data_IF_213243724040
#
_entry.id   IF_213243724040
#
_cell.length_a   1.000
_cell.length_b   1.000
_cell.length_c   1.000
_cell.angle_alpha   90.00
_cell.angle_beta   90.00
_cell.angle_gamma   90.00
#
_symmetry.space_group_name_H-M   'P 1'
#
loop_
_entity.id
_entity.type
_entity.pdbx_description
1 polymer ?
#
# COMPACT_ATOMS: atom_id res chain seq x y z
N UNK A 1 6.11 -17.16 -27.74
CA UNK A 1 5.28 -15.62 -27.76
C UNK A 1 6.07 -15.00 -28.35
N UNK A 2 5.34 -14.23 -29.24
CA UNK A 2 5.33 -13.14 -30.52
C UNK A 2 5.60 -11.98 -30.14
N UNK A 3 6.33 -11.78 -28.83
CA UNK A 3 6.38 -10.04 -28.16
C UNK A 3 7.20 -9.28 -28.96
N UNK A 4 7.23 -8.07 -29.34
CA UNK A 4 7.64 -7.34 -30.18
C UNK A 4 8.15 -5.64 -29.30
N UNK A 5 9.00 -4.91 -29.17
CA UNK A 5 9.14 -3.75 -28.86
C UNK A 5 9.09 -2.75 -29.79
N UNK A 6 8.46 -1.76 -29.46
CA UNK A 6 8.16 -0.76 -30.51
C UNK A 6 8.08 0.88 -29.49
N UNK A 7 8.58 1.79 -30.31
CA UNK A 7 8.31 2.80 -30.38
C UNK A 7 7.11 3.60 -29.68
N UNK A 8 6.44 4.58 -28.34
CA UNK A 8 4.86 4.56 -27.92
C UNK A 8 3.95 5.33 -29.05
N UNK A 9 5.00 5.26 -30.25
CA UNK A 9 4.51 6.54 -31.14
C UNK A 9 3.59 5.53 -32.52
N UNK A 10 4.31 4.45 -31.60
CA UNK A 10 3.99 3.43 -33.43
C UNK A 10 2.69 2.27 -32.22
N UNK A 11 2.68 3.02 -31.43
CA UNK A 11 1.47 2.21 -30.10
C UNK A 11 0.30 2.31 -31.39
N UNK A 12 -0.64 1.88 -31.70
CA UNK A 12 -2.44 1.94 -31.72
C UNK A 12 -3.25 1.22 -30.86
N UNK A 13 -4.54 1.59 -30.89
CA UNK A 13 -5.56 0.72 -30.70
C UNK A 13 -5.89 -0.34 -31.34
N UNK A 14 -6.18 -1.76 -29.97
CA UNK A 14 -6.17 -2.97 -30.37
C UNK A 14 -4.74 -3.80 -30.52
N UNK A 15 -3.73 -3.19 -30.57
CA UNK A 15 -2.22 -3.59 -29.87
C UNK A 15 -2.61 -4.44 -28.34
N UNK A 16 -2.01 -5.64 -28.04
CA UNK A 16 -2.00 -5.81 -26.38
C UNK A 16 -0.43 -5.72 -26.18
N UNK A 17 -0.55 -4.39 -24.85
CA UNK A 17 0.62 -4.36 -24.32
C UNK A 17 1.01 -5.03 -23.26
N UNK A 18 2.17 -5.57 -23.18
CA UNK A 18 3.22 -6.58 -22.20
C UNK A 18 3.92 -5.73 -21.43
N UNK A 19 4.54 -5.15 -21.76
CA UNK A 19 5.34 -3.85 -20.54
C UNK A 19 5.87 -2.82 -21.55
N UNK A 20 6.87 -1.98 -20.35
CA UNK A 20 6.96 -0.57 -20.97
C UNK A 20 8.21 -0.22 -20.17
N UNK A 21 8.91 0.70 -21.19
CA UNK A 21 10.13 1.01 -20.48
C UNK A 21 10.33 1.46 -19.17
N UNK A 22 8.97 2.25 -18.75
CA UNK A 22 9.23 2.68 -17.33
C UNK A 22 8.92 2.07 -16.13
N UNK A 23 9.62 2.04 -15.14
CA UNK A 23 9.01 1.14 -14.39
C UNK A 23 7.39 1.60 -13.80
N UNK A 24 6.59 0.61 -13.23
CA UNK A 24 5.36 0.02 -13.58
C UNK A 24 4.71 0.86 -12.24
N UNK A 25 5.31 1.47 -10.92
CA UNK A 25 5.07 2.39 -10.31
C UNK A 25 4.86 3.92 -10.56
N UNK A 26 5.80 3.93 -11.52
CA UNK A 26 5.73 5.66 -12.63
C UNK A 26 4.49 5.72 -13.65
N UNK A 27 3.46 4.41 -13.65
CA UNK A 27 2.63 4.87 -14.73
C UNK A 27 1.19 4.91 -13.88
N UNK A 28 0.07 4.91 -14.92
CA UNK A 28 -1.02 5.47 -14.17
C UNK A 28 -2.25 3.95 -14.01
N UNK A 29 -1.27 2.98 -14.81
CA UNK A 29 -1.69 2.15 -15.19
C UNK A 29 -2.04 0.40 -14.23
N UNK A 30 -2.55 0.06 -13.87
CA UNK A 30 -2.79 -1.19 -12.56
C UNK A 30 -2.36 -2.48 -12.58
N UNK A 31 -2.47 -2.34 -14.82
CA UNK A 31 -2.22 -3.46 -15.54
C UNK A 31 -0.76 -2.95 -16.79
N UNK A 32 0.22 -3.43 -16.92
CA UNK A 32 1.23 -3.05 -18.04
C UNK A 32 0.35 -4.45 -18.92
N UNK A 33 -0.35 -5.37 -19.01
CA UNK A 33 -0.78 -6.60 -19.96
C UNK A 33 -2.10 -6.02 -20.04
N UNK A 34 -2.32 -5.63 -21.11
CA UNK A 34 -3.58 -5.30 -21.49
C UNK A 34 -3.96 -4.90 -23.25
N UNK A 35 -5.31 -5.18 -23.29
CA UNK A 35 -5.36 -4.57 -24.93
C UNK A 35 -5.13 -2.93 -24.59
N UNK A 36 -5.03 -2.12 -25.49
CA UNK A 36 -5.00 -1.14 -25.47
C UNK A 36 -6.51 -0.05 -26.44
N UNK A 37 -7.32 0.29 -25.54
CA UNK A 37 -8.76 0.33 -26.51
C UNK A 37 -9.08 1.71 -27.36
N UNK A 38 -8.24 2.75 -26.79
CA UNK A 38 -8.10 4.01 -27.11
C UNK A 38 -6.86 5.06 -27.13
N UNK A 39 -6.88 6.06 -28.34
CA UNK A 39 -5.88 7.30 -28.27
C UNK A 39 -5.44 7.76 -26.88
N UNK A 40 -6.36 8.12 -26.12
CA UNK A 40 -6.38 8.52 -25.13
C UNK A 40 -5.17 8.01 -24.22
N UNK A 41 -5.50 6.77 -23.84
CA UNK A 41 -4.72 5.82 -23.36
C UNK A 41 -3.20 5.84 -23.91
N UNK A 42 -3.06 6.29 -24.84
CA UNK A 42 -1.44 5.91 -25.37
C UNK A 42 -1.36 7.56 -25.32
N UNK A 43 -1.78 8.71 -25.00
CA UNK A 43 -1.48 9.88 -24.86
C UNK A 43 -1.43 10.14 -23.46
N UNK A 44 -1.91 9.22 -22.47
CA UNK A 44 -1.77 9.23 -21.03
C UNK A 44 -0.35 8.97 -20.81
N UNK A 45 0.29 7.66 -21.52
CA UNK A 45 1.50 6.75 -21.35
C UNK A 45 2.47 7.60 -22.05
N UNK A 46 2.37 8.74 -23.34
CA UNK A 46 3.44 9.31 -23.26
C UNK A 46 3.24 10.41 -22.33
N UNK A 47 2.53 11.24 -21.51
CA UNK A 47 2.65 12.51 -20.56
C UNK A 47 3.22 11.47 -19.35
N UNK A 48 3.48 9.95 -19.10
CA UNK A 48 4.41 9.79 -18.31
C UNK A 48 5.73 8.89 -18.81
N UNK A 49 6.02 9.36 -19.67
CA UNK A 49 7.54 9.75 -20.19
C UNK A 49 7.66 8.52 -20.90
N UNK A 50 6.87 7.28 -21.17
CA UNK A 50 7.05 6.17 -21.78
C UNK A 50 7.27 6.39 -22.80
N UNK A 51 8.39 5.43 -23.56
CA UNK A 51 9.18 5.87 -24.90
C UNK A 51 8.83 4.68 -25.65
N UNK A 52 9.22 3.44 -25.25
CA UNK A 52 9.57 2.34 -25.57
C UNK A 52 8.45 1.18 -24.82
N UNK A 53 7.11 0.44 -25.79
CA UNK A 53 6.67 -0.76 -25.08
C UNK A 53 6.96 -2.26 -26.03
N UNK A 54 6.11 -2.61 -25.15
CA UNK A 54 6.05 -4.08 -25.78
C UNK A 54 5.31 -4.95 -25.72
N UNK A 55 4.50 -5.31 -27.25
CA UNK A 55 3.76 -5.72 -27.31
C UNK A 55 3.47 -7.23 -27.49
N UNK A 56 2.41 -8.14 -27.48
CA UNK A 56 2.06 -9.51 -27.60
C UNK A 56 1.20 -9.38 -28.95
N UNK A 57 1.95 -9.63 -30.35
CA UNK A 57 0.96 -9.99 -31.56
C UNK A 57 -0.06 -10.91 -31.71
N UNK A 58 0.38 -12.21 -30.79
CA UNK A 58 -0.56 -13.14 -31.01
C UNK A 58 -1.85 -12.79 -30.10
N UNK A 59 -2.07 -11.30 -29.26
CA UNK A 59 -3.26 -11.40 -28.72
C UNK A 59 -3.87 -10.19 -29.27
N UNK A 60 -3.14 -9.09 -30.12
CA UNK A 60 -3.25 -8.10 -30.50
C UNK A 60 -2.87 -7.51 -31.98
N UNK A 61 -3.33 -6.27 -32.46
CA UNK A 61 -3.06 -5.96 -33.99
C UNK A 61 -1.84 -5.75 -33.97
N UNK A 62 -0.64 -6.18 -34.85
CA UNK A 62 0.41 -5.86 -35.31
C UNK A 62 1.12 -4.67 -35.78
N UNK A 63 1.84 -4.15 -36.08
CA UNK A 63 2.42 -2.18 -36.88
C UNK A 63 1.97 -2.93 -38.16
N UNK A 64 1.37 -1.89 -38.48
CA UNK A 64 1.00 -2.12 -40.17
C UNK A 64 2.33 -1.58 -40.74
N UNK A 65 2.26 -2.30 -42.10
CA UNK A 65 3.34 -2.18 -42.70
C UNK A 65 3.42 -0.98 -43.25
N UNK A 66 4.16 0.09 -43.34
CA UNK A 66 4.79 1.33 -43.43
C UNK A 66 4.76 1.56 -44.64
N UNK A 67 4.17 2.49 -45.21
CA UNK A 67 4.69 3.45 -46.27
C UNK A 67 5.23 4.95 -45.65
N UNK A 68 6.46 5.05 -45.64
CA UNK A 68 6.42 6.86 -45.97
C UNK A 68 5.64 6.94 -47.01
N UNK A 69 5.44 8.88 -46.54
CA UNK A 69 6.21 9.79 -46.52
C UNK A 69 6.09 11.25 -45.68
N UNK A 70 7.23 12.18 -46.14
CA UNK A 70 7.28 13.83 -46.10
C UNK A 70 6.48 14.71 -45.40
N UNK A 71 7.46 15.27 -44.93
CA UNK A 71 6.99 17.02 -44.48
C UNK A 71 6.12 17.42 -44.97
N UNK A 72 5.88 18.84 -44.07
CA UNK A 72 5.41 19.81 -44.44
C UNK A 72 5.38 20.90 -43.11
N UNK A 73 6.13 22.16 -43.21
CA UNK A 73 5.69 23.01 -42.58
C UNK A 73 4.64 23.85 -42.73
N UNK A 74 3.96 24.58 -41.55
CA UNK A 74 3.50 25.85 -41.36
C UNK A 74 3.22 26.34 -40.08
N UNK A 75 3.73 27.24 -39.38
CA UNK A 75 2.90 27.97 -38.20
C UNK A 75 2.42 28.96 -38.27
N UNK A 76 1.19 29.80 -37.98
CA UNK A 76 1.70 30.90 -37.30
C UNK A 76 1.34 31.49 -35.78
N UNK A 77 2.01 32.25 -35.32
CA UNK A 77 1.90 32.62 -34.07
C UNK A 77 0.75 33.85 -33.86
N UNK A 78 0.34 33.46 -32.28
CA UNK A 78 -0.58 34.99 -31.71
C UNK A 78 -1.23 34.85 -31.08
N UNK A 79 -1.79 35.54 -29.90
CA UNK A 79 -1.22 36.62 -29.12
C UNK A 79 -1.26 35.93 -27.78
N UNK A 80 -0.32 36.60 -27.31
CA UNK A 80 0.17 36.40 -25.66
C UNK A 80 -1.01 37.16 -25.04
N UNK A 81 -1.57 35.99 -23.76
CA UNK A 81 -2.38 36.83 -22.58
C UNK A 81 -1.16 37.17 -21.03
N UNK A 82 -1.13 38.07 -20.47
CA UNK A 82 -0.26 37.75 -19.18
C UNK A 82 -0.96 37.12 -18.09
N UNK A 83 -0.23 36.36 -17.17
CA UNK A 83 -0.97 35.74 -16.29
C UNK A 83 -1.23 36.99 -15.02
N UNK A 84 -2.57 35.87 -14.12
CA UNK A 84 -2.94 36.93 -13.18
C UNK A 84 -1.48 36.32 -12.14
N UNK A 85 -1.23 37.64 -10.98
CA UNK A 85 -0.37 37.38 -10.22
C UNK A 85 -1.16 36.28 -9.28
N UNK A 86 0.23 35.87 -8.79
CA UNK A 86 -0.35 34.38 -7.13
C UNK A 86 -0.11 34.99 -6.52
N UNK A 87 -1.04 34.75 -5.42
CA UNK A 87 -0.84 35.64 -3.68
C UNK A 87 -0.40 34.53 -3.08
N UNK A 88 0.79 34.34 -3.14
CA UNK A 88 1.64 33.32 -2.07
C UNK A 88 0.52 33.11 -0.83
N UNK A 89 0.24 31.46 -0.81
CA UNK A 89 0.20 30.52 0.47
C UNK A 89 1.16 30.47 0.62
N UNK A 90 2.30 30.48 1.41
CA UNK A 90 3.13 30.11 1.93
C UNK A 90 2.88 28.94 2.61
N UNK A 91 2.74 27.29 2.83
CA UNK A 91 3.01 26.56 4.32
C UNK A 91 3.75 25.27 3.39
N UNK A 92 4.42 25.28 2.34
CA UNK A 92 5.01 24.45 2.47
C UNK A 92 6.28 24.43 3.62
N UNK A 93 6.26 22.91 4.13
CA UNK A 93 6.71 22.51 5.13
C UNK A 93 8.30 22.45 4.59
N UNK A 94 9.21 23.46 4.73
CA UNK A 94 10.33 22.62 4.16
C UNK A 94 11.14 21.41 4.24
N UNK A 95 11.34 20.76 3.37
CA UNK A 95 11.95 19.37 3.56
C UNK A 95 12.80 19.73 4.64
N UNK A 96 12.90 18.65 5.23
CA UNK A 96 14.39 18.52 6.46
C UNK A 96 15.32 17.78 5.93
N UNK A 97 15.81 19.04 5.51
CA UNK A 97 17.82 18.29 4.67
C UNK A 97 18.05 17.35 5.32
N UNK A 98 18.10 15.92 4.83
CA UNK A 98 18.28 15.16 5.00
C UNK A 98 17.71 13.80 5.08
N UNK A 99 16.38 13.80 4.93
CA UNK A 99 15.50 12.79 4.84
C UNK A 99 15.39 11.97 3.43
N UNK A 100 15.76 11.04 3.50
CA UNK A 100 15.30 10.04 1.72
C UNK A 100 13.82 10.00 2.23
N UNK A 101 13.26 10.22 0.59
CA UNK A 101 11.80 10.01 0.39
C UNK A 101 11.41 8.81 0.95
N UNK A 102 10.13 8.35 1.05
CA UNK A 102 9.65 7.31 1.49
C UNK A 102 9.87 6.21 0.57
N UNK A 103 9.69 6.57 -0.34
CA UNK A 103 9.55 5.72 -1.44
C UNK A 103 10.45 4.94 -1.76
N UNK A 104 12.13 5.76 -1.50
CA UNK A 104 13.57 4.81 -1.44
C UNK A 104 13.30 4.18 -0.08
N UNK A 105 13.13 4.63 0.87
CA UNK A 105 13.29 3.59 2.43
C UNK A 105 12.47 2.22 2.23
N UNK A 106 11.18 2.65 1.79
CA UNK A 106 10.37 1.07 1.72
C UNK A 106 10.61 0.34 0.30
N UNK A 107 11.30 0.60 -0.53
CA UNK A 107 12.40 0.00 -1.40
C UNK A 107 13.29 -0.38 -0.89
N UNK A 108 14.19 -0.12 -0.45
CA UNK A 108 15.59 -0.46 0.06
C UNK A 108 15.36 -0.87 1.39
N UNK A 109 14.35 -1.10 2.16
CA UNK A 109 13.89 -2.17 3.44
C UNK A 109 13.18 -3.14 2.35
N UNK A 110 12.34 -3.22 1.86
CA UNK A 110 11.97 -4.35 1.07
C UNK A 110 13.02 -5.32 0.36
N UNK A 111 13.94 -4.90 -0.74
CA UNK A 111 14.78 -5.71 -0.64
C UNK A 111 16.09 -5.78 0.64
N UNK A 112 16.41 -5.62 1.75
CA UNK A 112 17.05 -6.65 2.66
C UNK A 112 15.53 -6.87 3.14
N UNK A 113 14.23 -7.39 3.15
CA UNK A 113 13.75 -8.47 3.79
C UNK A 113 13.67 -9.28 2.61
N UNK A 114 13.49 -8.97 1.09
CA UNK A 114 13.89 -10.28 0.21
C UNK A 114 14.92 -11.14 0.69
N UNK A 115 16.06 -10.67 0.60
CA UNK A 115 17.20 -11.51 1.21
C UNK A 115 17.05 -11.82 2.08
N UNK A 116 16.59 -11.31 3.41
CA UNK A 116 16.48 -12.40 4.64
C UNK A 116 15.42 -13.43 4.46
N UNK A 117 14.22 -13.45 3.75
CA UNK A 117 13.65 -14.89 3.02
C UNK A 117 14.28 -15.82 2.25
N UNK A 118 14.92 -15.24 1.49
CA UNK A 118 15.77 -16.00 0.56
C UNK A 118 17.17 -16.79 1.41
N UNK A 119 17.21 -16.28 2.21
CA UNK A 119 18.37 -17.09 3.07
C UNK A 119 17.71 -17.95 3.99
N UNK A 120 16.22 -17.38 4.52
CA UNK A 120 15.40 -18.79 5.47
C UNK A 120 14.89 -19.69 4.77
N UNK A 121 14.92 -19.11 3.26
CA UNK A 121 14.47 -20.36 2.01
C UNK A 121 15.45 -21.38 2.38
N UNK A 122 17.16 -20.75 2.52
CA UNK A 122 18.00 -21.93 2.35
C UNK A 122 18.85 -22.52 3.60
N UNK A 123 17.64 -22.05 4.72
CA UNK A 123 17.98 -22.54 5.96
C UNK A 123 19.04 -21.86 6.74
N UNK A 124 19.11 -20.53 6.90
CA UNK A 124 19.81 -19.39 7.21
C UNK A 124 19.48 -18.48 8.01
N UNK A 125 19.15 -18.99 9.09
CA UNK A 125 18.01 -17.79 10.47
C UNK A 125 18.79 -16.07 10.23
N UNK A 126 17.96 -15.33 9.76
CA UNK A 126 18.66 -14.00 9.96
C UNK A 126 19.24 -13.78 11.09
N UNK A 127 20.19 -13.07 11.43
CA UNK A 127 21.09 -12.49 12.81
C UNK A 127 19.83 -10.98 13.35
N UNK A 128 19.94 -11.15 14.71
CA UNK A 128 18.42 -9.82 15.10
C UNK A 128 19.18 -8.39 14.65
N UNK A 129 20.61 -8.59 14.65
CA UNK A 129 21.26 -7.20 14.35
C UNK A 129 20.96 -6.78 12.73
N UNK A 130 20.84 -7.50 11.47
CA UNK A 130 20.28 -7.63 10.98
C UNK A 130 18.76 -6.78 10.44
N UNK A 131 17.97 -7.68 11.34
CA UNK A 131 16.79 -7.46 11.06
C UNK A 131 16.47 -6.32 12.12
N UNK A 132 17.01 -5.80 12.96
CA UNK A 132 17.09 -4.99 13.49
C UNK A 132 17.50 -3.85 13.33
N UNK A 133 18.47 -3.98 12.10
CA UNK A 133 19.06 -1.95 11.29
C UNK A 133 17.67 -1.88 9.99
N UNK A 134 16.68 -3.15 9.92
CA UNK A 134 15.91 -2.64 8.31
C UNK A 134 14.92 -2.18 9.48
N UNK A 135 14.45 -2.13 10.83
CA UNK A 135 13.38 -2.00 11.58
C UNK A 135 14.04 -0.60 11.97
N UNK A 136 15.17 -0.17 12.48
CA UNK A 136 15.44 0.98 13.24
C UNK A 136 15.21 2.17 11.83
N UNK A 137 15.94 1.55 10.63
CA UNK A 137 15.54 2.54 9.41
C UNK A 137 14.08 3.01 8.99
N UNK A 138 13.15 2.03 9.11
CA UNK A 138 11.45 2.12 8.90
C UNK A 138 11.20 3.10 10.30
N UNK A 139 11.68 2.92 11.71
CA UNK A 139 11.32 3.17 12.21
C UNK A 139 11.32 4.54 12.47
N UNK A 140 12.82 5.10 12.03
CA UNK A 140 13.19 6.59 11.91
C UNK A 140 12.48 7.09 11.49
N UNK A 141 11.52 6.67 10.24
CA UNK A 141 11.13 6.88 8.76
C UNK A 141 9.72 7.24 9.51
N UNK A 142 9.24 6.18 10.24
CA UNK A 142 7.48 6.48 10.66
C UNK A 142 7.53 7.56 11.72
N UNK A 143 8.77 7.69 12.58
CA UNK A 143 8.88 8.77 13.47
C UNK A 143 9.36 10.26 12.82
N UNK A 144 9.42 10.21 11.75
CA UNK A 144 10.17 11.59 11.04
C UNK A 144 8.51 12.32 9.66
N UNK A 145 8.37 10.99 9.48
CA UNK A 145 7.05 11.42 8.64
C UNK A 145 6.44 10.22 8.29
N UNK A 146 5.15 9.64 9.30
CA UNK A 146 4.45 9.09 9.68
C UNK A 146 3.56 8.67 8.01
N UNK A 147 2.85 10.03 7.85
CA UNK A 147 2.11 10.15 6.58
C UNK A 147 2.93 9.53 5.10
N UNK A 148 4.13 9.76 4.70
CA UNK A 148 4.61 9.43 3.92
C UNK A 148 4.98 7.63 3.78
N UNK A 149 5.48 7.56 4.96
CA UNK A 149 5.30 6.11 5.25
C UNK A 149 4.25 5.35 4.65
N UNK A 150 3.24 5.23 5.67
CA UNK A 150 1.60 5.01 5.47
C UNK A 150 1.14 5.21 4.07
N UNK A 151 1.63 6.47 3.58
CA UNK A 151 0.96 6.18 1.95
C UNK A 151 1.68 5.17 0.98
N UNK A 152 2.84 4.93 1.37
CA UNK A 152 3.60 4.22 0.37
C UNK A 152 3.10 2.74 0.59
N UNK A 153 3.30 2.20 1.89
CA UNK A 153 1.68 1.08 2.06
C UNK A 153 0.59 1.27 1.35
N UNK A 154 -0.04 2.15 1.16
CA UNK A 154 -1.09 2.29 0.69
C UNK A 154 -1.43 2.09 -0.73
N UNK A 155 -0.56 2.70 -1.27
CA UNK A 155 0.04 3.23 -2.76
C UNK A 155 0.74 1.12 -3.27
N UNK A 156 1.16 0.56 -2.14
CA UNK A 156 1.35 -0.71 -3.05
C UNK A 156 0.08 -1.56 -2.80
N UNK A 157 -0.45 -1.61 -1.80
CA UNK A 157 -1.70 -2.49 -1.94
C UNK A 157 -2.82 -1.76 -2.92
N UNK A 158 -2.94 -0.61 -3.07
CA UNK A 158 -3.36 -0.36 -4.55
C UNK A 158 -3.18 -0.58 -6.01
N UNK A 159 -1.63 -0.69 -5.91
CA UNK A 159 -1.10 -1.21 -6.89
C UNK A 159 -0.91 -2.57 -7.24
N UNK A 160 -1.50 -2.88 -6.38
CA UNK A 160 -1.62 -5.08 -6.31
C UNK A 160 -0.71 -6.00 -7.12
N UNK A 161 0.43 -5.86 -6.54
CA UNK A 161 0.84 -7.09 -7.30
C UNK A 161 2.14 -7.68 -6.52
N UNK A 162 2.41 -7.65 -5.73
CA UNK A 162 3.04 -8.34 -4.48
C UNK A 162 2.53 -9.09 -3.21
N UNK A 163 1.93 -10.20 -3.57
CA UNK A 163 1.80 -11.41 -2.42
C UNK A 163 2.61 -12.07 -1.96
N UNK A 164 4.23 -11.61 -2.04
CA UNK A 164 5.26 -11.96 -1.53
C UNK A 164 5.02 -11.92 -0.27
N UNK A 165 5.48 -13.24 0.40
CA UNK A 165 5.56 -13.04 1.87
C UNK A 165 6.24 -11.48 2.23
N UNK A 166 7.52 -11.19 1.51
CA UNK A 166 8.16 -10.05 1.76
C UNK A 166 7.67 -8.91 2.15
N UNK A 167 6.91 -8.85 0.62
CA UNK A 167 5.67 -7.15 1.08
C UNK A 167 4.80 -7.41 2.01
N UNK A 168 3.95 -8.22 2.20
CA UNK A 168 3.45 -8.88 3.46
C UNK A 168 3.62 -8.26 4.16
N UNK A 169 5.42 -8.61 4.73
CA UNK A 169 5.74 -8.64 6.02
C UNK A 169 6.23 -7.35 6.37
N UNK A 170 7.13 -6.56 5.40
CA UNK A 170 7.12 -5.09 5.33
C UNK A 170 6.01 -4.40 5.83
N UNK A 171 4.74 -4.57 5.52
CA UNK A 171 3.73 -3.57 5.08
C UNK A 171 3.06 -3.83 6.91
N UNK A 172 2.92 -5.14 7.14
CA UNK A 172 2.92 -5.46 8.51
C UNK A 172 3.89 -4.65 9.66
N UNK A 173 5.17 -4.95 9.61
CA UNK A 173 6.37 -4.11 10.62
C UNK A 173 5.73 -2.48 10.05
N UNK A 174 5.55 -1.83 9.13
CA UNK A 174 5.68 -0.57 9.13
C UNK A 174 4.17 0.04 9.78
N UNK A 175 3.43 -0.67 9.85
CA UNK A 175 1.80 -0.25 10.09
C UNK A 175 1.76 -1.22 11.98
N UNK A 176 2.64 -1.57 12.16
CA UNK A 176 2.66 -2.66 13.54
C UNK A 176 4.06 -1.62 14.34
N UNK A 177 4.55 -0.76 13.67
CA UNK A 177 5.55 0.21 14.31
C UNK A 177 4.52 1.68 14.57
N UNK A 178 3.36 1.97 13.72
CA UNK A 178 2.52 3.14 13.71
C UNK A 178 1.27 2.62 15.01
N UNK A 179 1.51 1.90 15.08
CA UNK A 179 0.50 1.18 16.06
C UNK A 179 0.89 1.32 17.35
N UNK A 180 2.55 0.69 17.41
CA UNK A 180 2.84 0.47 19.01
C UNK A 180 3.52 2.27 19.41
N UNK A 181 4.28 2.98 18.42
CA UNK A 181 3.97 4.56 18.73
C UNK A 181 3.06 5.08 19.62
N UNK A 182 1.48 4.88 18.37
CA UNK A 182 0.38 5.13 18.82
C UNK A 182 -0.34 4.92 20.05
N UNK A 183 0.04 3.96 20.78
CA UNK A 183 0.10 2.63 22.00
C UNK A 183 1.03 3.21 23.20
N UNK A 184 2.14 4.31 23.11
CA UNK A 184 2.59 4.54 24.04
C UNK A 184 3.86 3.92 23.96
N UNK A 185 4.28 2.69 23.58
CA UNK A 185 5.35 1.73 23.50
C UNK A 185 7.04 2.59 23.64
N UNK A 186 7.31 2.58 23.98
CA UNK A 186 8.89 2.63 24.24
C UNK A 186 10.00 2.42 23.27
N UNK A 187 10.84 2.77 22.79
CA UNK A 187 11.83 2.43 21.29
C UNK A 187 12.42 1.03 21.93
N UNK A 188 13.01 0.69 22.35
CA UNK A 188 13.37 -0.96 22.59
C UNK A 188 12.20 -1.86 22.18
N UNK A 189 10.43 -1.26 22.58
CA UNK A 189 9.46 -2.10 22.56
C UNK A 189 8.94 -2.06 20.88
N UNK A 190 9.07 -0.59 20.50
CA UNK A 190 8.73 -0.67 19.16
C UNK A 190 9.91 -1.61 18.09
N UNK A 191 10.91 -1.69 18.45
CA UNK A 191 12.44 -2.42 17.41
C UNK A 191 11.45 -4.02 17.59
N UNK A 192 11.52 -4.29 18.97
CA UNK A 192 10.57 -5.90 19.11
C UNK A 192 9.74 -5.98 18.32
N UNK A 193 8.34 -5.56 18.55
CA UNK A 193 7.11 -5.05 17.60
C UNK A 193 8.11 -5.04 16.06
N UNK A 194 9.03 -4.30 15.97
CA UNK A 194 8.77 -4.41 14.11
C UNK A 194 9.72 -5.59 13.55
N UNK A 195 10.68 -6.28 14.41
CA UNK A 195 11.15 -7.25 14.78
C UNK A 195 10.38 -8.79 14.32
N UNK A 196 9.70 -8.74 14.96
CA UNK A 196 8.22 -9.58 15.24
C UNK A 196 7.22 -9.48 13.84
N UNK A 197 6.68 -8.48 13.45
CA UNK A 197 6.18 -8.07 12.36
C UNK A 197 6.94 -8.65 11.19
N UNK A 198 8.14 -8.30 10.97
CA UNK A 198 9.57 -8.76 9.98
C UNK A 198 9.04 -9.96 9.41
N UNK A 199 9.33 -10.89 10.78
CA UNK A 199 9.46 -12.37 10.98
C UNK A 199 8.65 -12.96 11.50
N UNK A 200 6.90 -12.67 11.39
CA UNK A 200 5.81 -13.62 12.11
C UNK A 200 5.28 -14.46 11.16
N UNK A 201 5.81 -14.32 9.89
CA UNK A 201 5.25 -15.36 8.98
C UNK A 201 6.89 -16.53 8.17
N UNK A 202 7.77 -16.10 8.99
CA UNK A 202 8.79 -16.70 8.49
C UNK A 202 8.64 -18.26 8.60
N UNK A 203 7.65 -19.04 8.93
CA UNK A 203 7.85 -20.27 9.05
C UNK A 203 7.06 -20.93 7.70
N UNK A 204 6.48 -20.04 6.99
CA UNK A 204 5.67 -20.66 5.62
C UNK A 204 6.77 -21.21 4.63
N UNK A 205 8.37 -20.30 4.90
CA UNK A 205 9.65 -21.23 4.16
C UNK A 205 9.47 -22.47 4.40
N UNK A 206 9.07 -23.48 5.45
CA UNK A 206 9.45 -24.40 6.14
C UNK A 206 8.32 -25.29 5.40
N UNK A 207 6.82 -24.73 4.79
CA UNK A 207 5.94 -25.00 4.45
C UNK A 207 6.19 -25.63 2.74
N UNK A 208 5.44 -26.76 2.17
CA UNK A 208 4.92 -26.72 0.74
C UNK A 208 4.96 -25.57 -0.05
N UNK A 209 5.65 -24.88 -0.93
CA UNK A 209 5.44 -23.89 -1.95
C UNK A 209 4.10 -23.49 -2.52
N UNK A 210 3.47 -24.80 -2.96
CA UNK A 210 1.85 -24.77 -3.97
C UNK A 210 0.67 -25.07 -2.55
N UNK A 211 1.18 -25.56 -1.55
CA UNK A 211 0.38 -25.43 -0.23
C UNK A 211 0.10 -23.40 0.08
N UNK A 212 1.41 -22.89 0.79
CA UNK A 212 1.45 -21.55 0.77
C UNK A 212 1.10 -20.41 -0.39
N UNK A 213 1.01 -20.51 -1.06
CA UNK A 213 0.10 -20.20 -2.34
C UNK A 213 -1.34 -19.89 -2.85
N UNK A 214 -2.11 -21.27 -1.82
CA UNK A 214 -3.34 -21.60 -2.02
C UNK A 214 -3.80 -21.15 -0.89
N UNK A 215 -2.73 -20.86 0.27
CA UNK A 215 -3.25 -20.56 1.91
C UNK A 215 -4.93 -19.86 2.07
N UNK A 216 -5.08 -19.23 1.29
CA UNK A 216 -6.71 -18.20 1.66
C UNK A 216 -7.73 -19.48 1.16
N UNK A 217 -7.38 -20.29 0.27
CA UNK A 217 -8.47 -21.27 -0.44
C UNK A 217 -8.33 -22.63 0.48
N UNK A 218 -7.48 -22.51 1.91
CA UNK A 218 -7.52 -23.83 2.38
C UNK A 218 -7.94 -24.14 3.06
N UNK A 219 -8.66 -25.36 3.53
CA UNK A 219 -9.91 -25.56 4.25
C UNK A 219 -9.10 -27.39 4.91
N UNK A 220 -9.45 -27.61 6.59
CA UNK A 220 -9.19 -29.21 6.56
C UNK A 220 -8.06 -29.07 7.17
N UNK A 221 -7.54 -29.94 6.56
CA UNK A 221 -6.00 -30.66 7.02
C UNK A 221 -5.31 -29.73 6.49
N UNK A 222 -5.11 -29.31 5.29
CA UNK A 222 -4.09 -27.98 4.35
C UNK A 222 -4.44 -26.96 5.38
N UNK A 223 -5.38 -26.74 6.02
CA UNK A 223 -5.30 -25.28 7.04
C UNK A 223 -4.78 -26.05 8.10
N UNK A 224 -4.58 -26.27 8.65
CA UNK A 224 -4.00 -27.14 9.97
C UNK A 224 -2.64 -27.03 9.37
N UNK A 225 -2.19 -28.00 8.31
CA UNK A 225 -0.66 -27.74 8.16
C UNK A 225 0.08 -26.32 8.28
N UNK A 226 -0.75 -25.62 7.43
CA UNK A 226 -0.26 -23.93 7.59
C UNK A 226 -0.11 -23.52 8.93
N UNK A 227 -1.39 -23.19 10.21
CA UNK A 227 -0.87 -23.30 11.13
C UNK A 227 -0.01 -23.58 11.92
N UNK A 228 0.76 -24.16 11.18
CA UNK A 228 2.17 -24.95 11.96
C UNK A 228 3.24 -23.77 11.55
N UNK A 229 2.96 -22.66 10.86
CA UNK A 229 3.92 -22.08 10.23
C UNK A 229 4.63 -20.68 11.32
N UNK A 230 3.10 -20.41 12.66
CA UNK A 230 3.79 -20.24 13.81
C UNK A 230 4.90 -21.08 14.74
N UNK A 231 4.78 -22.52 15.14
CA UNK A 231 5.65 -23.41 15.47
C UNK A 231 7.17 -23.33 14.57
N UNK A 232 6.63 -23.73 12.98
CA UNK A 232 7.72 -23.97 12.72
C UNK A 232 8.90 -22.65 12.54
N UNK A 233 8.04 -21.18 12.04
CA UNK A 233 8.83 -20.15 12.09
C UNK A 233 9.91 -19.67 13.99
N UNK A 234 9.07 -20.18 14.67
CA UNK A 234 9.84 -20.37 16.16
C UNK A 234 11.02 -21.23 16.25
N UNK A 235 10.76 -22.58 15.58
CA UNK A 235 11.70 -23.37 15.57
C UNK A 235 13.21 -22.86 14.70
N UNK A 236 12.79 -21.91 13.43
CA UNK A 236 13.84 -21.67 12.47
C UNK A 236 14.77 -20.37 13.23
N UNK A 237 14.17 -19.68 13.98
CA UNK A 237 13.94 -18.81 14.35
C UNK A 237 15.38 -18.63 15.50
N UNK A 238 14.80 -19.61 16.56
CA UNK A 238 15.76 -20.10 17.68
C UNK A 238 16.77 -20.94 17.06
N UNK A 239 17.24 -21.47 16.57
CA UNK A 239 18.25 -22.09 15.75
C UNK A 239 19.41 -20.20 15.42
N UNK A 240 19.11 -19.12 15.93
CA UNK A 240 20.48 -18.20 16.17
C UNK A 240 19.97 -18.06 17.65
N UNK A 241 20.94 -17.64 18.64
CA UNK A 241 20.88 -18.07 20.05
C UNK A 241 20.93 -16.72 20.69
N UNK A 242 20.80 -15.29 19.45
CA UNK A 242 20.64 -14.08 19.96
C UNK A 242 19.36 -13.53 19.99
N UNK A 243 17.96 -14.41 19.12
CA UNK A 243 17.11 -13.88 18.91
C UNK A 243 16.00 -13.45 20.38
N UNK A 244 15.82 -12.31 19.98
CA UNK A 244 15.13 -11.74 21.71
C UNK A 244 13.55 -12.87 21.59
N UNK A 245 13.27 -12.99 22.58
CA UNK A 245 12.33 -14.08 23.32
C UNK A 245 10.76 -13.42 23.06
N UNK A 246 10.72 -11.81 22.89
CA UNK A 246 9.32 -11.39 22.57
C UNK A 246 9.37 -11.31 20.97
N UNK A 247 10.29 -11.22 20.13
CA UNK A 247 10.19 -11.73 19.05
C UNK A 247 9.97 -13.08 18.66
N UNK A 248 10.24 -14.05 19.35
CA UNK A 248 9.68 -15.21 18.86
C UNK A 248 7.99 -15.86 19.46
N UNK A 249 7.71 -14.91 21.13
CA UNK A 249 6.53 -14.91 21.46
C UNK A 249 5.58 -14.18 20.63
N UNK A 250 5.94 -13.14 19.57
CA UNK A 250 5.12 -12.80 18.64
C UNK A 250 4.86 -13.40 17.36
N UNK A 251 6.18 -14.07 16.84
CA UNK A 251 5.79 -15.33 16.02
C UNK A 251 5.34 -15.99 16.29
N UNK A 252 4.88 -17.00 17.13
CA UNK A 252 4.15 -17.86 18.21
C UNK A 252 3.05 -17.72 18.11
N UNK A 253 2.28 -15.96 18.72
CA UNK A 253 1.27 -16.15 19.41
C UNK A 253 0.39 -14.70 18.62
N UNK A 254 0.93 -14.59 17.21
CA UNK A 254 0.29 -13.13 16.15
C UNK A 254 -1.09 -14.11 15.42
N UNK A 255 -1.43 -15.09 15.77
CA UNK A 255 -2.57 -15.72 15.55
C UNK A 255 -3.65 -15.80 16.60
N UNK A 256 -2.84 -16.01 17.40
CA UNK A 256 -4.07 -15.99 19.03
C UNK A 256 -4.90 -14.65 19.26
N UNK A 257 -6.00 -15.27 19.50
CA UNK A 257 -7.60 -13.95 19.83
C UNK A 257 -7.60 -14.01 20.84
N UNK A 258 -8.19 -13.03 21.60
CA UNK A 258 -8.36 -12.56 23.51
C UNK A 258 -9.42 -13.61 23.76
N UNK A 259 -10.79 -13.98 22.90
CA UNK A 259 -11.84 -15.01 23.26
C UNK A 259 -11.32 -16.39 22.92
N UNK A 260 -10.25 -16.54 23.04
CA UNK A 260 -9.52 -18.31 22.49
C UNK A 260 -9.45 -18.95 21.25
N UNK A 261 -10.32 -18.40 20.58
CA UNK A 261 -10.55 -18.97 19.14
C UNK A 261 -9.39 -19.00 17.94
N UNK A 262 -8.46 -18.36 18.75
CA UNK A 262 -6.87 -18.41 17.75
C UNK A 262 -6.08 -19.69 17.61
N UNK A 263 -4.71 -19.57 17.22
CA UNK A 263 -4.28 -20.72 17.33
C UNK A 263 -2.43 -20.22 17.39
N UNK A 264 -1.51 -21.04 17.88
CA UNK A 264 -1.77 -22.60 18.03
C UNK A 264 -1.82 -23.01 19.07
N UNK A 265 -2.26 -22.10 20.51
CA UNK A 265 -2.20 -22.17 21.69
C UNK A 265 -3.73 -22.53 22.02
N UNK A 266 -4.48 -21.60 21.16
CA UNK A 266 -5.87 -21.30 21.78
C UNK A 266 -5.62 -20.41 22.91
N UNK A 267 -4.83 -19.06 23.37
CA UNK A 267 -4.82 -18.40 24.22
C UNK A 267 -5.72 -17.52 24.44
N UNK A 268 -6.16 -17.76 25.48
CA UNK A 268 -6.87 -16.73 26.63
C UNK A 268 -6.54 -15.19 26.91
N UNK A 269 -6.87 -14.33 26.96
CA UNK A 269 -6.70 -13.12 27.02
C UNK A 269 -5.45 -12.20 27.42
N UNK A 270 -5.02 -12.79 29.11
CA UNK A 270 -3.70 -12.28 29.69
C UNK A 270 -2.93 -13.14 29.20
N UNK A 271 -2.70 -14.29 28.70
CA UNK A 271 -1.57 -14.99 28.49
C UNK A 271 -1.00 -14.88 27.14
N UNK A 272 -1.52 -13.92 26.50
CA UNK A 272 -1.24 -13.85 24.84
C UNK A 272 -0.38 -12.08 24.73
N UNK A 273 0.36 -12.14 24.63
CA UNK A 273 2.20 -11.17 24.76
C UNK A 273 1.15 -9.94 24.00
N UNK A 274 1.20 -8.58 24.63
CA UNK A 274 0.61 -7.42 24.08
C UNK A 274 1.55 -6.80 22.63
N UNK A 275 2.53 -7.08 22.53
CA UNK A 275 3.52 -6.83 21.52
C UNK A 275 2.68 -7.61 20.25
N UNK A 276 2.54 -9.17 20.57
CA UNK A 276 1.80 -9.87 19.51
C UNK A 276 0.40 -10.13 19.39
N UNK A 277 -0.09 -9.38 20.03
CA UNK A 277 -1.29 -8.79 19.73
C UNK A 277 -1.47 -7.46 18.79
N UNK A 278 -0.68 -6.43 18.56
CA UNK A 278 -0.27 -5.48 17.99
C UNK A 278 -0.30 -6.21 16.51
N UNK A 279 0.97 -6.88 16.55
CA UNK A 279 1.35 -7.39 14.97
C UNK A 279 -0.07 -8.18 14.44
N UNK A 280 -1.14 -9.36 15.36
CA UNK A 280 -1.84 -9.81 15.04
C UNK A 280 -3.20 -8.89 14.52
N UNK A 281 -3.32 -7.81 14.92
CA UNK A 281 -4.13 -6.82 14.26
C UNK A 281 -3.95 -6.67 12.88
N UNK A 282 -2.60 -6.03 13.32
CA UNK A 282 -2.03 -5.25 11.76
C UNK A 282 -2.15 -6.46 10.76
N UNK A 283 -1.54 -7.83 11.01
CA UNK A 283 -1.60 -8.83 9.98
C UNK A 283 -2.91 -9.30 9.45
N UNK A 284 -4.28 -9.01 10.49
CA UNK A 284 -5.61 -9.07 9.99
C UNK A 284 -6.16 -8.18 8.97
N UNK A 285 -5.49 -6.78 9.51
CA UNK A 285 -6.04 -5.78 8.33
C UNK A 285 -5.28 -5.62 7.35
N UNK A 286 -3.68 -6.06 7.06
CA UNK A 286 -3.34 -6.65 6.13
C UNK A 286 -3.72 -7.26 5.24
N UNK A 287 -4.16 -8.66 5.59
CA UNK A 287 -4.50 -9.50 4.85
C UNK A 287 -6.34 -8.96 4.60
N UNK A 288 -7.16 -8.28 4.74
CA UNK A 288 -8.48 -7.73 4.67
C UNK A 288 -8.35 -6.76 3.50
N UNK A 289 -6.93 -6.24 3.28
CA UNK A 289 -6.94 -5.04 2.44
C UNK A 289 -5.86 -5.31 1.45
N UNK A 290 -5.79 -6.53 1.31
CA UNK A 290 -4.71 -7.21 0.37
C UNK A 290 -5.68 -8.13 -0.92
N UNK A 291 -5.24 -8.37 -1.44
CA UNK A 291 -5.93 -9.31 -2.69
C UNK A 291 -5.55 -10.71 -2.45
N UNK A 292 -6.32 -11.68 -2.08
CA UNK A 292 -5.39 -12.96 -1.96
C UNK A 292 -6.21 -14.05 -2.86
N UNK A 293 -5.53 -14.81 -3.67
CA UNK A 293 -6.20 -16.00 -4.53
C UNK A 293 -7.42 -15.50 -5.56
N UNK A 294 -8.40 -15.86 -4.95
CA UNK A 294 -9.99 -15.88 -5.43
C UNK A 294 -10.52 -14.32 -4.89
N UNK A 295 -9.98 -14.35 -3.50
CA UNK A 295 -10.90 -13.47 -2.79
C UNK A 295 -10.60 -12.03 -2.76
N UNK A 296 -11.46 -10.97 -3.42
CA UNK A 296 -10.84 -9.96 -3.68
C UNK A 296 -10.76 -8.87 -2.27
N UNK A 297 -10.02 -7.86 -2.56
CA UNK A 297 -9.43 -7.22 -1.27
C UNK A 297 -11.08 -6.31 -0.87
N UNK A 298 -11.09 -5.76 0.72
CA UNK A 298 -11.97 -5.53 1.01
C UNK A 298 -11.73 -3.47 0.86
N UNK A 299 -12.12 -2.47 0.49
CA UNK A 299 -11.87 -1.31 0.72
C UNK A 299 -11.35 -1.28 2.13
N UNK A 300 -10.34 -0.23 2.41
CA UNK A 300 -9.64 0.15 3.34
C UNK A 300 -10.86 0.36 4.88
N UNK A 301 -11.45 1.12 4.55
CA UNK A 301 -12.88 1.50 5.40
C UNK A 301 -13.94 0.45 5.62
N UNK A 302 -13.88 -0.61 5.07
CA UNK A 302 -14.76 -2.02 5.44
C UNK A 302 -13.83 -2.47 6.13
N UNK A 303 -12.25 -2.83 6.03
CA UNK A 303 -11.59 -3.37 6.88
C UNK A 303 -11.73 -2.62 8.34
N UNK A 304 -11.16 -1.62 8.50
CA UNK A 304 -11.75 -1.09 9.64
C UNK A 304 -12.67 -1.39 10.35
N UNK A 305 -14.22 -1.18 9.79
CA UNK A 305 -15.24 -2.07 10.28
C UNK A 305 -15.47 -2.98 10.83
N UNK A 306 -14.36 -4.29 10.13
CA UNK A 306 -14.73 -5.26 10.85
C UNK A 306 -13.27 -5.58 11.98
N UNK A 307 -12.33 -4.90 11.80
CA UNK A 307 -11.36 -4.56 12.96
C UNK A 307 -12.45 -4.09 14.04
N UNK A 308 -13.30 -3.36 14.16
CA UNK A 308 -14.08 -2.96 14.91
C UNK A 308 -15.17 -4.02 15.64
N UNK A 309 -15.59 -4.58 14.60
CA UNK A 309 -16.41 -5.91 15.10
C UNK A 309 -15.69 -7.37 15.71
N UNK A 310 -14.76 -7.25 15.56
CA UNK A 310 -13.82 -7.89 15.38
C UNK A 310 -13.77 -7.71 17.33
N UNK A 311 -13.20 -6.01 17.36
CA UNK A 311 -13.14 -6.12 19.13
C UNK A 311 -14.68 -6.20 19.62
N UNK A 312 -15.82 -5.84 18.92
CA UNK A 312 -17.22 -5.78 19.78
C UNK A 312 -17.27 -7.52 20.17
N UNK A 313 -16.37 -8.15 19.43
CA UNK A 313 -16.79 -10.19 19.33
C UNK A 313 -15.79 -10.03 20.79
N UNK A 314 -14.55 -9.79 21.35
CA UNK A 314 -13.68 -9.94 22.26
C UNK A 314 -12.52 -10.84 21.48
N UNK A 315 -12.48 -10.76 20.25
CA UNK A 315 -11.38 -11.29 19.29
C UNK A 315 -9.87 -10.74 19.49
N UNK A 316 -10.50 -9.03 19.77
CA UNK A 316 -8.93 -8.21 20.48
C UNK A 316 -9.55 -6.66 21.29
N UNK A 317 -8.40 -6.86 22.25
CA UNK A 317 -8.93 -5.65 23.40
C UNK A 317 -9.54 -4.55 22.69
N UNK A 318 -10.42 -4.21 23.03
CA UNK A 318 -11.06 -2.90 22.80
C UNK A 318 -10.05 -1.37 22.37
N UNK A 319 -9.47 -1.73 23.81
CA UNK A 319 -8.49 -0.30 23.50
C UNK A 319 -7.30 -0.46 22.56
N UNK A 320 -6.79 -1.54 22.24
CA UNK A 320 -6.24 -1.59 21.06
C UNK A 320 -6.59 -1.88 19.77
N UNK A 321 -7.63 -2.06 19.51
CA UNK A 321 -8.74 -2.26 18.24
C UNK A 321 -8.88 -0.50 18.21
N UNK A 322 -9.34 0.61 19.09
CA UNK A 322 -9.43 1.59 19.11
C UNK A 322 -8.34 2.72 18.84
N UNK A 323 -6.96 1.91 19.17
CA UNK A 323 -5.80 2.59 18.90
C UNK A 323 -5.46 2.29 17.56
N UNK A 324 -5.40 0.96 16.71
CA UNK A 324 -5.34 0.71 15.87
C UNK A 324 -5.93 1.91 14.58
N UNK A 325 -7.66 1.87 15.03
CA UNK A 325 -8.48 2.93 14.14
C UNK A 325 -8.00 4.12 14.45
N UNK A 326 -7.06 4.52 15.38
CA UNK A 326 -6.95 5.61 15.53
C UNK A 326 -5.10 6.30 14.76
N UNK A 327 -4.63 5.00 14.70
CA UNK A 327 -3.65 5.11 13.77
C UNK A 327 -3.92 5.14 12.17
N UNK A 328 -4.46 4.68 11.87
CA UNK A 328 -4.62 3.81 10.26
C UNK A 328 -6.02 5.64 9.92
N UNK A 329 -6.72 5.95 10.93
CA UNK A 329 -7.94 6.37 10.74
C UNK A 329 -9.21 5.43 10.10
N UNK A 330 -10.67 6.33 10.44
CA UNK A 330 -11.84 5.71 9.85
C UNK A 330 -11.77 5.62 8.59
N UNK A 331 -10.89 6.38 8.02
CA UNK A 331 -10.75 6.72 6.32
C UNK A 331 -9.72 6.56 6.07
N UNK A 332 -8.91 5.73 6.05
CA UNK A 332 -7.72 5.16 6.13
C UNK A 332 -7.37 5.59 4.68
N UNK A 333 -5.81 6.32 4.04
CA UNK A 333 -5.35 6.84 3.19
C UNK A 333 -5.15 5.98 1.89
N UNK A 334 -6.18 6.69 1.23
CA UNK A 334 -6.31 5.68 -0.06
C UNK A 334 -7.66 5.44 -0.35
N UNK A 335 -8.08 5.78 0.59
CA UNK A 335 -10.43 5.73 0.19
C UNK A 335 -10.41 6.91 -0.38
N UNK A 336 -11.42 6.22 -1.39
CA UNK A 336 -12.27 7.64 -2.07
C UNK A 336 -13.29 7.63 -1.08
N UNK A 337 -13.69 9.17 -1.27
CA UNK A 337 -14.79 9.67 -0.38
C UNK A 337 -16.06 10.15 -1.63
N UNK A 338 -17.35 10.13 -1.37
CA UNK A 338 -18.28 11.15 -1.92
C UNK A 338 -18.68 12.11 -0.62
N UNK A 339 -18.41 13.29 -1.14
CA UNK A 339 -18.68 14.70 -0.01
C UNK A 339 -20.40 14.58 -0.21
N UNK A 340 -20.48 16.00 0.67
CA UNK A 340 -21.82 16.32 0.65
C UNK A 340 -22.46 17.43 -0.28
N UNK A 341 -20.94 18.03 -0.72
CA UNK A 341 -21.06 18.85 -2.12
C UNK A 341 -21.45 18.00 -3.42
N UNK A 342 -21.43 16.67 -3.11
CA UNK A 342 -20.94 15.71 -4.34
C UNK A 342 -20.05 15.77 -5.29
N UNK A 343 -18.47 16.53 -4.42
CA UNK A 343 -17.55 16.13 -5.10
C UNK A 343 -16.77 14.97 -4.74
N UNK A 344 -16.13 14.42 -5.46
CA UNK A 344 -15.30 12.76 -5.30
C UNK A 344 -13.70 13.53 -4.64
N UNK A 345 -13.71 12.81 -3.59
CA UNK A 345 -11.82 12.88 -3.23
C UNK A 345 -11.14 11.85 -2.91
N UNK A 346 -10.09 11.81 -2.65
CA UNK A 346 -9.17 10.56 -2.06
C UNK A 346 -8.47 11.37 -0.61
N UNK A 347 -8.32 10.25 0.25
CA UNK A 347 -7.85 10.62 1.49
C UNK A 347 -6.20 10.49 1.53
N UNK A 348 -5.81 11.96 1.54
CA UNK A 348 -4.11 11.63 1.25
C UNK A 348 -3.29 12.11 3.04
N UNK A 349 -4.13 11.68 3.77
CA UNK A 349 -3.64 11.92 5.37
C UNK A 349 -5.14 11.74 6.50
N UNK A 350 -4.80 11.34 7.39
CA UNK A 350 -5.12 11.27 8.49
C UNK A 350 -5.09 12.26 9.84
N UNK A 351 -6.28 12.86 10.35
CA UNK A 351 -6.07 13.83 11.33
C UNK A 351 -6.72 12.81 12.61
N UNK A 352 -5.75 13.05 13.41
CA UNK A 352 -5.48 12.03 14.92
C UNK A 352 -6.64 12.66 15.61
N UNK A 353 -6.86 14.50 15.85
CA UNK A 353 -7.91 15.09 16.43
C UNK A 353 -9.62 15.05 15.67
N UNK A 354 -9.91 14.96 14.66
CA UNK A 354 -10.60 14.44 14.08
C UNK A 354 -10.80 13.89 13.44
N UNK A 355 -11.36 12.03 13.78
CA UNK A 355 -11.23 11.49 12.58
C UNK A 355 -11.97 11.16 11.61
N UNK A 356 -13.17 11.92 11.46
CA UNK A 356 -14.28 12.09 10.78
C UNK A 356 -13.95 12.80 9.52
N UNK A 357 -12.33 13.27 9.77
CA UNK A 357 -12.51 14.96 8.88
C UNK A 357 -10.79 14.72 8.48
N UNK A 358 -10.65 14.13 7.21
CA UNK A 358 -9.36 13.50 7.20
C UNK A 358 -8.90 14.86 5.96
N UNK A 359 -7.28 15.05 5.63
CA UNK A 359 -6.82 15.30 4.73
C UNK A 359 -7.06 14.89 3.69
N UNK A 360 -7.75 15.30 2.91
CA UNK A 360 -8.37 14.74 1.30
C UNK A 360 -7.38 15.87 -0.19
N UNK A 361 -7.55 15.12 -1.09
CA UNK A 361 -7.27 15.70 -2.50
C UNK A 361 -9.03 15.61 -3.43
N UNK A 362 -9.36 16.43 -3.42
CA UNK A 362 -10.36 16.40 -4.20
C UNK A 362 -10.44 16.76 -5.82
N UNK A 363 -11.04 15.74 -6.69
CA UNK A 363 -10.51 15.34 -7.62
C UNK A 363 -11.28 15.42 -8.67
N UNK A 364 -13.03 15.68 -8.27
CA UNK A 364 -13.93 15.81 -9.16
C UNK A 364 -14.74 17.24 -8.33
N UNK A 365 -15.76 17.96 -9.87
CA UNK A 365 -16.30 19.07 -8.97
C UNK A 365 -17.80 18.07 -8.19
N UNK A 366 -19.06 19.35 -8.14
CA UNK A 366 -20.05 18.61 -7.79
C UNK A 366 -20.51 17.77 -8.59
N UNK A 367 -20.66 18.40 -9.90
CA UNK A 367 -21.55 17.50 -11.34
C UNK A 367 -20.68 16.79 -11.72
N UNK A 368 -19.57 15.87 -11.05
CA UNK A 368 -18.41 14.84 -11.47
C UNK A 368 -17.52 15.17 -12.47
N UNK A 369 -17.34 16.58 -13.24
CA UNK A 369 -16.25 17.34 -13.71
C UNK A 369 -14.72 16.55 -13.23
N UNK A 370 -13.38 16.12 -13.68
CA UNK A 370 -12.61 16.28 -13.19
C UNK A 370 -11.91 17.41 -13.24
N UNK A 371 -10.80 17.62 -11.88
CA UNK A 371 -10.27 18.94 -12.22
C UNK A 371 -8.90 18.71 -12.28
N UNK A 372 -8.24 19.42 -13.60
CA UNK A 372 -6.94 19.34 -13.80
C UNK A 372 -6.24 19.24 -12.96
N UNK A 373 -6.14 20.05 -11.86
CA UNK A 373 -5.39 19.70 -10.42
C UNK A 373 -6.40 19.56 -9.18
N UNK A 374 -6.27 18.36 -8.68
CA UNK A 374 -6.70 18.20 -7.16
C UNK A 374 -6.43 19.10 -6.60
N UNK A 375 -7.47 19.41 -5.76
CA UNK A 375 -7.51 20.50 -4.53
C UNK A 375 -7.20 19.94 -3.08
N UNK A 376 -6.19 20.33 -2.48
CA UNK A 376 -5.79 19.81 -1.08
C UNK A 376 -6.77 20.58 -0.50
N UNK A 377 -7.79 19.76 0.72
CA UNK A 377 -8.38 20.19 1.35
C UNK A 377 -8.27 19.27 2.94
N UNK A 378 -7.98 19.86 3.75
CA UNK A 378 -8.29 19.65 5.19
C UNK A 378 -10.10 19.72 5.68
N UNK A 379 -10.44 18.78 5.70
CA UNK A 379 -11.93 18.79 6.36
C UNK A 379 -12.09 18.94 7.48
N UNK A 380 -10.90 19.22 8.49
CA UNK A 380 -10.71 19.88 9.61
C UNK A 380 -10.68 21.42 10.01
N UNK A 381 -10.32 22.08 8.76
CA UNK A 381 -9.85 23.43 8.67
C UNK A 381 -11.21 24.37 7.95
N UNK A 382 -11.13 25.11 8.45
CA UNK A 382 -11.74 26.15 7.26
C UNK A 382 -11.74 26.37 6.04
N UNK A 383 -12.91 25.93 5.20
CA UNK A 383 -12.19 26.28 3.41
C UNK A 383 -12.54 27.73 3.31
N UNK A 384 -11.28 28.23 2.88
CA UNK A 384 -10.97 29.11 1.86
C UNK A 384 -12.22 29.37 0.80
N UNK A 385 -13.25 28.85 0.56
CA UNK A 385 -14.19 28.99 -0.59
C UNK A 385 -15.64 28.95 0.51
N UNK A 386 -15.99 29.30 1.90
CA UNK A 386 -16.46 29.22 3.42
C UNK A 386 -17.71 27.89 3.17
N UNK A 387 -16.75 26.97 2.17
CA UNK A 387 -17.96 25.33 1.80
C UNK A 387 -17.54 24.40 2.82
N UNK A 388 -18.77 24.29 3.70
CA UNK A 388 -18.59 22.90 4.52
C UNK A 388 -18.47 21.77 3.73
N UNK A 389 -17.31 21.15 4.07
CA UNK A 389 -17.52 19.46 3.26
C UNK A 389 -17.21 18.61 4.66
N UNK A 390 -18.09 17.63 4.17
CA UNK A 390 -18.44 16.25 5.27
C UNK A 390 -18.24 15.41 4.50
N UNK A 391 -17.79 14.18 4.62
CA UNK A 391 -18.02 12.92 4.09
C UNK A 391 -19.77 12.27 4.40
N UNK A 392 -20.13 12.27 3.21
CA UNK A 392 -21.17 11.30 3.07
C UNK A 392 -20.99 9.73 2.58
N UNK A 393 -19.94 9.66 2.15
CA UNK A 393 -20.43 8.36 1.62
C UNK A 393 -18.66 7.42 1.11
N UNK A 394 -17.98 6.55 1.42
CA UNK A 394 -16.95 5.48 0.74
C UNK A 394 -17.54 5.50 -0.51
N UNK A 395 -16.80 5.17 -1.50
CA UNK A 395 -16.71 4.37 -2.75
C UNK A 395 -15.56 3.62 -2.73
N UNK A 396 -16.35 2.72 -3.39
CA UNK A 396 -15.26 1.48 -4.29
C UNK A 396 -14.59 2.00 -5.45
N UNK A 397 -13.73 2.14 -4.97
CA UNK A 397 -12.32 2.51 -6.54
C UNK A 397 -12.57 1.88 -7.70
N UNK A 398 -12.41 0.39 -7.84
CA UNK A 398 -12.77 -0.18 -8.90
C UNK A 398 -14.28 0.00 -9.26
N UNK A 399 -15.27 0.07 -8.78
CA UNK A 399 -16.35 0.66 -9.35
C UNK A 399 -16.82 1.14 -9.93
N UNK A 400 -16.18 2.67 -9.22
CA UNK A 400 -16.13 3.94 -9.63
C UNK A 400 -15.02 4.25 -10.66
N UNK A 401 -14.13 3.08 -11.18
CA UNK A 401 -13.01 3.11 -12.08
C UNK A 401 -12.34 4.44 -11.82
N UNK A 402 -12.08 4.84 -10.65
CA UNK A 402 -11.12 5.67 -9.93
C UNK A 402 -10.09 5.03 -9.87
N UNK A 403 -8.73 5.44 -10.26
CA UNK A 403 -7.26 4.98 -10.23
C UNK A 403 -6.67 5.88 -8.76
N UNK A 404 -7.10 5.45 -7.51
CA UNK A 404 -6.49 6.27 -6.24
C UNK A 404 -4.82 6.62 -6.16
N UNK A 405 -4.19 5.73 -7.34
CA UNK A 405 -2.79 6.13 -6.91
C UNK A 405 -2.31 6.91 -7.92
N UNK A 406 -2.70 7.50 -8.63
CA UNK A 406 -2.50 8.96 -9.14
C UNK A 406 -2.61 9.86 -8.52
N UNK A 407 -3.33 10.18 -7.30
CA UNK A 407 -3.58 11.43 -6.11
C UNK A 407 -2.70 11.01 -5.06
N UNK A 408 -2.22 9.60 -5.07
CA UNK A 408 -1.23 9.12 -3.35
C UNK A 408 0.42 9.85 -4.02
N UNK A 409 0.47 9.80 -4.99
CA UNK A 409 2.34 9.74 -5.12
C UNK A 409 2.84 10.99 -5.37
N UNK A 410 3.51 10.94 -4.61
CA UNK A 410 4.05 12.79 -4.91
C UNK A 410 4.65 13.01 -6.12
N UNK A 411 5.58 11.95 -6.58
CA UNK A 411 6.45 11.78 -7.38
C UNK A 411 5.79 11.92 -9.08
N UNK A 412 4.57 11.48 -9.12
CA UNK A 412 3.70 11.66 -10.21
C UNK A 412 3.49 12.64 -10.63
N UNK A 413 4.37 13.82 -12.05
CA UNK A 413 3.90 14.76 -12.50
C UNK A 413 2.51 15.01 -12.60
N UNK A 414 1.62 16.10 -11.84
CA UNK A 414 0.30 16.66 -11.58
C UNK A 414 -0.01 16.96 -12.90
N UNK A 415 -0.94 16.16 -13.78
CA UNK A 415 -1.29 16.57 -15.59
C UNK A 415 -1.47 18.11 -15.33
N UNK A 416 -0.71 19.21 -16.17
CA UNK A 416 -1.01 20.11 -16.32
C UNK A 416 -1.95 20.46 -17.00
#
# INVERSE_FOLDING_TARGET
MATKQIAIEQLVPGMYLVDVDVPWYRTPFLFHKRMVNDLQTIEIMKQYGIRMVTIDTSKGADLPLTTTPSSVNDQPAGPTVPPPQEAQVERATEPVLGCQPAVVIYAQAKEAVERIFDDLERGVPPTPEATKAIVSNVLDHVLNDRVAIATQVAIQKIKQFDRSLTGHALDTCVLSLIVAIESGLEQPQQELVGMGALLHDAGYVRLPRNLVRKRDECSGQDKTLLEQHCKLGVTLLSEHPGMHEDVLRIVLEHHERTDGTGFPAALGNDKISPLAQIVGIVDVYDAMVTRRGTRPALIPHDAVRQLFLAGERGQFPKPLVETMIRSIGVYPVGSLLKLNTGEQAVVVGVNPQQRLKPLVKVTTDPQGGSYATPLEIDLAAPSSDHTVRTVLRVLDPIHERVNVAIHLDPILPRAA
#
